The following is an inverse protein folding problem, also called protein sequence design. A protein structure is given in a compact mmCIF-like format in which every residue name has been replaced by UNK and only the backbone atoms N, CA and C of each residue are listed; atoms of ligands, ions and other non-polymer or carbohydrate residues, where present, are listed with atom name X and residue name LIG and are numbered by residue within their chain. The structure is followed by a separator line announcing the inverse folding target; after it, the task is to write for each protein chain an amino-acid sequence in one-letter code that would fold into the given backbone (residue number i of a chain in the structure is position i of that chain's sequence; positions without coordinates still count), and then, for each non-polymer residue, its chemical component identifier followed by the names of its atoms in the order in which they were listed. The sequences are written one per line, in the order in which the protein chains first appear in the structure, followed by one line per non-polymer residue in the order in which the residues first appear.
data_IF_005577470930
#
_entry.id   IF_005577470930
#
_cell.length_a   1.000
_cell.length_b   1.000
_cell.length_c   1.000
_cell.angle_alpha   90.00
_cell.angle_beta   90.00
_cell.angle_gamma   90.00
#
_symmetry.space_group_name_H-M   'P 1'
#
loop_
_entity.id
_entity.type
_entity.pdbx_description
1 polymer ?
#
# COMPACT_ATOMS: atom_id res chain seq x y z
N UNK A 1 24.41 -4.17 -6.05
CA UNK A 1 22.99 -4.08 -5.69
C UNK A 1 21.98 -5.43 -5.62
N UNK A 2 21.90 -5.64 -4.88
CA UNK A 2 20.95 -6.81 -4.12
C UNK A 2 19.26 -6.29 -4.57
N UNK A 3 18.92 -7.32 -5.48
CA UNK A 3 17.45 -6.99 -6.07
C UNK A 3 16.35 -7.62 -4.83
N UNK A 4 15.74 -7.10 -3.78
CA UNK A 4 15.10 -7.41 -2.94
C UNK A 4 13.67 -8.17 -3.95
N UNK A 5 13.84 -9.89 -3.55
CA UNK A 5 12.37 -10.05 -4.17
C UNK A 5 11.27 -10.47 -3.40
N UNK A 6 9.78 -10.17 -3.57
CA UNK A 6 8.61 -10.37 -2.53
C UNK A 6 8.88 -12.31 -2.28
N UNK A 7 7.85 -12.68 -1.63
CA UNK A 7 8.21 -14.14 -0.85
C UNK A 7 6.88 -14.88 -2.18
N UNK A 8 7.46 -16.13 -1.76
CA UNK A 8 6.91 -16.89 -2.57
C UNK A 8 5.28 -17.37 -2.07
N UNK A 9 4.42 -17.90 -2.77
CA UNK A 9 3.20 -18.37 -2.02
C UNK A 9 2.98 -19.48 -3.26
N UNK A 10 3.01 -20.76 -2.06
CA UNK A 10 2.38 -22.11 -2.22
C UNK A 10 1.42 -22.52 -2.38
N UNK A 11 1.03 -23.32 -3.58
CA UNK A 11 -0.62 -23.66 -2.94
C UNK A 11 -0.87 -25.03 -3.71
N UNK A 12 -1.35 -25.74 -3.03
CA UNK A 12 -1.53 -27.42 -2.99
C UNK A 12 -2.67 -27.43 -4.00
N UNK A 13 -2.82 -28.26 -4.96
CA UNK A 13 -3.66 -28.59 -6.18
C UNK A 13 -4.13 -29.78 -5.78
N UNK A 14 -5.18 -29.94 -5.97
CA UNK A 14 -5.40 -31.43 -5.51
C UNK A 14 -6.44 -31.86 -7.03
N UNK A 15 -5.78 -32.85 -7.30
CA UNK A 15 -5.83 -33.91 -9.14
C UNK A 15 -6.30 -35.50 -8.80
N UNK A 16 -7.63 -35.71 -9.35
CA UNK A 16 -7.75 -37.41 -9.58
C UNK A 16 -6.71 -37.81 -10.45
N UNK A 17 -6.43 -39.09 -10.63
CA UNK A 17 -5.83 -39.97 -11.86
C UNK A 17 -6.38 -39.54 -13.00
N UNK A 18 -7.39 -39.50 -13.13
CA UNK A 18 -8.39 -39.32 -14.64
C UNK A 18 -8.14 -37.77 -14.87
N UNK A 19 -7.95 -36.89 -14.15
CA UNK A 19 -7.58 -35.37 -14.53
C UNK A 19 -6.03 -35.04 -15.08
N UNK A 20 -5.27 -35.96 -13.88
CA UNK A 20 -3.37 -36.25 -14.41
C UNK A 20 -3.25 -36.75 -16.04
N UNK A 21 -4.41 -38.02 -16.38
CA UNK A 21 -4.67 -38.54 -17.21
C UNK A 21 -5.20 -37.83 -18.80
N UNK A 22 -6.16 -37.51 -18.50
CA UNK A 22 -6.93 -36.88 -19.81
C UNK A 22 -6.74 -35.24 -19.94
N UNK A 23 -6.13 -34.69 -18.81
CA UNK A 23 -6.11 -32.99 -19.00
C UNK A 23 -6.98 -32.18 -18.05
N UNK A 24 -6.64 -31.17 -17.72
CA UNK A 24 -8.00 -30.54 -17.33
C UNK A 24 -7.34 -29.07 -16.99
N UNK A 25 -8.31 -28.41 -16.90
CA UNK A 25 -8.16 -26.71 -16.46
C UNK A 25 -8.54 -26.28 -15.15
N UNK A 26 -7.78 -26.32 -14.62
CA UNK A 26 -8.08 -25.53 -13.00
C UNK A 26 -7.79 -24.05 -12.75
N UNK A 27 -9.01 -23.19 -12.20
CA UNK A 27 -9.15 -21.65 -11.92
C UNK A 27 -8.77 -21.52 -10.94
N UNK A 28 -7.70 -20.75 -10.61
CA UNK A 28 -6.91 -20.15 -9.59
C UNK A 28 -7.07 -18.63 -9.59
N UNK A 29 -7.62 -18.30 -8.37
CA UNK A 29 -7.09 -17.17 -8.17
C UNK A 29 -6.44 -16.50 -7.15
N UNK A 30 -5.64 -15.91 -7.18
CA UNK A 30 -4.85 -14.80 -6.06
C UNK A 30 -5.07 -13.73 -5.73
N UNK A 31 -5.70 -13.78 -4.27
CA UNK A 31 -6.11 -12.24 -4.05
C UNK A 31 -4.37 -11.67 -3.50
N UNK A 32 -4.05 -10.27 -4.14
CA UNK A 32 -2.72 -9.90 -3.92
C UNK A 32 -3.05 -8.85 -2.67
N UNK A 33 -2.35 -9.18 -1.27
CA UNK A 33 -2.42 -8.72 -0.40
C UNK A 33 -1.74 -6.92 -0.96
N UNK A 34 -2.34 -5.96 -0.94
CA UNK A 34 -1.85 -4.63 -1.45
C UNK A 34 -1.53 -3.52 0.07
N UNK A 35 -0.59 -3.11 0.07
CA UNK A 35 -0.16 -2.01 0.99
C UNK A 35 -1.02 -1.40 1.36
N UNK A 36 -2.01 -1.06 2.22
CA UNK A 36 -2.70 0.25 2.26
C UNK A 36 -2.14 1.10 2.88
N UNK A 37 -1.94 2.48 2.80
CA UNK A 37 -1.46 3.20 4.24
C UNK A 37 -2.25 3.57 5.09
N UNK A 38 -1.74 3.44 6.29
CA UNK A 38 -2.75 3.41 7.60
C UNK A 38 -2.85 5.28 7.65
N UNK A 39 -4.83 4.53 7.59
CA UNK A 39 -5.54 5.60 8.22
C UNK A 39 -4.95 7.03 8.86
N UNK A 40 -4.99 8.06 8.16
CA UNK A 40 -4.28 9.44 9.18
C UNK A 40 -3.26 10.17 8.47
N UNK A 41 -3.39 11.78 8.99
CA UNK A 41 -2.02 12.09 8.67
C UNK A 41 -0.51 11.63 9.74
N UNK A 42 0.43 11.42 9.26
CA UNK A 42 1.77 11.37 9.75
C UNK A 42 1.75 12.77 11.09
N UNK A 43 1.37 12.71 12.27
CA UNK A 43 1.96 13.78 12.60
C UNK A 43 3.41 14.13 12.56
N UNK A 44 3.09 15.45 12.53
CA UNK A 44 4.91 15.70 11.75
C UNK A 44 5.51 16.15 12.97
N UNK A 45 7.14 15.56 12.58
CA UNK A 45 8.13 16.46 13.83
C UNK A 45 8.66 17.33 13.72
N UNK A 46 7.97 18.11 13.16
CA UNK A 46 8.50 19.51 12.24
C UNK A 46 8.61 20.35 13.47
N UNK A 47 10.11 20.52 13.29
CA UNK A 47 10.96 21.44 14.25
C UNK A 47 10.18 23.23 13.91
N UNK A 48 10.27 23.45 12.90
CA UNK A 48 9.49 24.28 12.70
C UNK A 48 8.23 24.67 11.92
N UNK A 49 7.03 24.82 12.37
CA UNK A 49 5.42 24.80 11.98
C UNK A 49 5.31 26.20 11.18
N UNK A 50 4.65 25.36 9.66
CA UNK A 50 4.39 26.40 8.89
C UNK A 50 2.13 26.75 9.23
N UNK A 51 1.93 27.55 9.48
CA UNK A 51 0.38 27.86 9.18
C UNK A 51 0.23 29.15 8.79
N UNK A 52 -0.91 28.89 8.36
CA UNK A 52 -1.66 30.05 7.21
C UNK A 52 -2.78 30.94 8.48
N UNK A 53 -1.90 32.12 8.33
CA UNK A 53 -3.69 33.26 9.49
C UNK A 53 -4.09 33.90 8.28
N UNK A 54 -5.25 34.17 8.11
CA UNK A 54 -6.05 35.11 8.11
C UNK A 54 -5.92 36.36 8.64
N UNK A 55 -5.04 37.40 8.42
CA UNK A 55 -5.18 39.06 8.85
C UNK A 55 -6.01 40.00 8.24
N UNK A 56 -6.78 39.76 7.32
CA UNK A 56 -8.16 40.48 6.82
C UNK A 56 -8.64 39.78 5.76
N UNK A 57 -9.78 40.40 5.45
CA UNK A 57 -10.42 39.84 4.31
C UNK A 57 -10.03 39.60 3.23
N UNK A 58 -9.84 38.24 2.74
CA UNK A 58 -8.93 37.51 1.04
C UNK A 58 -7.37 37.76 1.50
N UNK A 59 -6.79 38.38 2.91
CA UNK A 59 -4.79 38.52 3.14
C UNK A 59 -4.84 37.33 3.79
N UNK A 60 -4.16 36.06 3.49
CA UNK A 60 -3.22 35.22 4.78
C UNK A 60 -1.81 35.05 4.13
N UNK A 61 -1.46 35.43 5.16
CA UNK A 61 0.36 35.31 5.36
C UNK A 61 0.55 33.67 5.97
N UNK A 62 1.10 33.20 5.45
CA UNK A 62 2.26 31.92 5.85
C UNK A 62 3.13 32.55 6.87
N UNK A 63 3.16 31.81 8.12
CA UNK A 63 3.92 32.14 9.52
C UNK A 63 4.89 31.45 9.58
N UNK A 64 5.87 31.05 9.93
CA UNK A 64 6.98 29.74 10.41
C UNK A 64 7.13 30.58 12.08
N UNK A 65 6.71 29.13 12.61
CA UNK A 65 6.93 29.61 14.22
C UNK A 65 7.74 28.56 14.62
N UNK A 66 9.19 28.24 15.16
CA UNK A 66 10.23 27.86 15.95
C UNK A 66 10.20 27.40 17.15
#
# INVERSE_FOLDING_TARGET
EQIIKGDDVIVELDASLEDLYMGGSLKVWREKNIIKPAPGKRRCNCRNEVYHRQIGPGMYQQMTEQ
#
